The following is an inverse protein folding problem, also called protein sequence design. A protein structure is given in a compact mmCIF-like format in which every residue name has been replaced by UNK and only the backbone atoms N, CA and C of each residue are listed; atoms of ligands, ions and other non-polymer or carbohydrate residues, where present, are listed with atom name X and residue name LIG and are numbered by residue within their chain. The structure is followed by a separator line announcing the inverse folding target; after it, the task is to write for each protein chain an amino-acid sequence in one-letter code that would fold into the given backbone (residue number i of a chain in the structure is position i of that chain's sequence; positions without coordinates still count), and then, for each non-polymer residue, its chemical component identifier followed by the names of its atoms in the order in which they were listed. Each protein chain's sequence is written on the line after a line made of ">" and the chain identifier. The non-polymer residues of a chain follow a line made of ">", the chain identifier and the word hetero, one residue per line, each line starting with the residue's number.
data_IF_651110749172
#
_entry.id   IF_651110749172
#
_cell.length_a   1.000
_cell.length_b   1.000
_cell.length_c   1.000
_cell.angle_alpha   90.00
_cell.angle_beta   90.00
_cell.angle_gamma   90.00
#
_symmetry.space_group_name_H-M   'P 1'
#
loop_
_entity.id
_entity.type
_entity.pdbx_description
1 polymer ?
#
# COMPACT_ATOMS: atom_id res chain seq x y z
N UNK A 1 24.08 7.80 -8.93
CA UNK A 1 23.72 6.72 -9.32
C UNK A 1 22.25 7.47 -10.10
N UNK A 2 21.39 6.77 -10.77
CA UNK A 2 20.21 7.22 -11.67
C UNK A 2 18.88 6.65 -10.56
N UNK A 3 17.93 8.15 -10.58
CA UNK A 3 16.86 7.55 -9.32
C UNK A 3 16.28 8.88 -10.08
N UNK A 4 14.36 8.22 -9.78
CA UNK A 4 13.61 9.18 -9.95
C UNK A 4 12.74 9.52 -9.04
N UNK A 5 13.00 10.70 -9.19
CA UNK A 5 12.79 12.31 -7.85
C UNK A 5 11.77 13.00 -8.48
N UNK A 6 10.74 13.20 -7.19
CA UNK A 6 10.00 14.30 -7.52
C UNK A 6 10.25 15.84 -7.62
N UNK A 7 10.14 16.50 -8.23
CA UNK A 7 10.42 17.83 -8.74
C UNK A 7 8.85 18.73 -8.24
N UNK A 8 7.82 18.55 -8.39
CA UNK A 8 6.56 19.15 -7.82
C UNK A 8 5.30 18.63 -8.39
N UNK A 9 4.41 18.76 -8.05
CA UNK A 9 2.77 18.58 -8.46
C UNK A 9 2.94 17.93 -10.13
N UNK A 10 2.88 16.95 -10.49
CA UNK A 10 2.27 16.30 -11.69
C UNK A 10 4.10 16.11 -12.69
N UNK A 11 5.18 16.39 -11.57
CA UNK A 11 6.61 16.36 -12.13
C UNK A 11 7.38 15.06 -11.65
N UNK A 12 7.52 13.84 -12.23
CA UNK A 12 8.55 13.53 -11.50
C UNK A 12 9.48 12.98 -12.93
N UNK A 13 11.20 13.17 -12.51
CA UNK A 13 12.07 12.52 -13.67
C UNK A 13 13.51 12.09 -12.85
N UNK A 14 13.65 11.13 -13.88
CA UNK A 14 14.99 10.09 -14.03
C UNK A 14 16.12 11.37 -13.51
N UNK A 15 16.65 11.58 -12.76
CA UNK A 15 17.67 12.36 -12.25
C UNK A 15 19.52 11.35 -11.92
N UNK A 16 20.23 12.17 -12.49
CA UNK A 16 21.60 11.68 -11.72
C UNK A 16 21.93 12.62 -10.09
N UNK A 17 22.00 11.41 -9.34
CA UNK A 17 22.18 12.21 -8.05
C UNK A 17 23.27 11.30 -7.13
N UNK A 18 23.83 11.55 -6.28
CA UNK A 18 25.20 11.05 -5.59
C UNK A 18 24.14 9.84 -4.94
N UNK A 19 25.26 8.83 -4.91
CA UNK A 19 25.28 7.36 -4.78
C UNK A 19 25.11 7.54 -3.16
N UNK A 20 24.61 6.26 -2.01
CA UNK A 20 23.99 6.33 -0.69
C UNK A 20 24.92 5.94 0.32
N UNK A 21 25.21 6.45 1.39
CA UNK A 21 26.41 6.34 1.51
C UNK A 21 25.99 5.72 2.99
N UNK A 22 26.75 4.86 3.97
CA UNK A 22 26.44 4.47 5.27
C UNK A 22 26.72 5.61 5.97
N UNK A 23 25.42 5.44 6.84
CA UNK A 23 25.49 6.90 7.91
C UNK A 23 25.44 6.88 9.64
N UNK A 24 25.09 4.83 9.64
CA UNK A 24 25.13 4.60 10.75
C UNK A 24 25.61 3.18 10.83
N UNK A 25 26.18 2.47 11.81
CA UNK A 25 26.96 1.02 11.77
C UNK A 25 25.38 -0.09 11.37
N UNK A 26 24.64 0.19 11.70
CA UNK A 26 23.69 -0.78 11.56
C UNK A 26 23.02 -0.72 10.02
N UNK A 27 23.30 0.40 9.32
CA UNK A 27 23.16 0.21 7.47
C UNK A 27 23.57 -0.69 6.73
N UNK A 28 22.80 -0.98 5.97
CA UNK A 28 23.57 -1.54 4.62
C UNK A 28 22.71 -0.47 3.80
N UNK A 29 23.77 -0.86 2.25
CA UNK A 29 23.51 -0.54 1.25
C UNK A 29 22.99 -1.67 -0.08
N UNK A 30 22.09 -1.89 -0.64
CA UNK A 30 21.88 -2.62 -1.54
C UNK A 30 21.87 -1.92 -2.76
N UNK A 31 21.54 -2.72 -4.08
CA UNK A 31 21.74 -2.57 -5.23
C UNK A 31 20.38 -3.10 -5.56
N UNK A 32 19.54 -2.03 -5.98
CA UNK A 32 18.19 -2.46 -6.16
C UNK A 32 18.16 -2.87 -7.87
N UNK A 33 17.45 -4.32 -7.82
CA UNK A 33 17.15 -5.27 -8.89
C UNK A 33 15.52 -4.65 -9.29
N UNK A 34 14.43 -4.58 -8.10
CA UNK A 34 13.18 -4.41 -8.36
C UNK A 34 12.64 -3.36 -7.41
N UNK A 35 11.76 -2.07 -7.89
CA UNK A 35 11.05 -1.90 -7.56
C UNK A 35 9.65 -1.09 -7.93
N UNK A 36 8.47 -1.47 -6.53
CA UNK A 36 7.17 -0.86 -7.25
C UNK A 36 6.61 0.03 -7.41
N UNK A 37 5.89 0.33 -8.59
CA UNK A 37 5.09 1.75 -8.49
C UNK A 37 3.47 0.97 -7.28
N UNK A 38 3.32 2.27 -6.32
CA UNK A 38 2.15 1.92 -5.52
C UNK A 38 0.89 3.03 -5.71
N UNK A 39 0.02 3.02 -5.43
CA UNK A 39 -1.05 3.81 -5.42
C UNK A 39 -0.29 5.29 -4.53
N UNK A 40 0.24 4.79 -3.63
CA UNK A 40 0.23 5.46 -2.85
C UNK A 40 1.56 6.51 -2.87
N UNK A 41 1.94 6.37 -4.30
CA UNK A 41 3.35 7.17 -4.81
C UNK A 41 2.23 8.21 -5.99
N UNK A 42 1.16 8.46 -6.49
CA UNK A 42 0.33 8.82 -7.18
C UNK A 42 -0.20 10.10 -5.89
N UNK A 43 -0.14 10.04 -4.72
CA UNK A 43 -0.67 10.94 -3.92
C UNK A 43 0.35 12.12 -3.89
N UNK A 44 1.83 11.58 -3.89
CA UNK A 44 2.66 12.49 -4.03
C UNK A 44 2.93 13.15 -5.30
N UNK A 45 2.77 12.45 -6.80
CA UNK A 45 3.24 12.94 -7.82
C UNK A 45 1.67 14.24 -8.22
N UNK A 46 0.58 13.79 -7.27
CA UNK A 46 -0.83 14.87 -7.54
C UNK A 46 -1.06 16.18 -6.51
N UNK A 47 0.05 15.69 -5.40
CA UNK A 47 0.57 17.05 -4.47
C UNK A 47 -0.14 16.91 -3.22
N UNK A 48 -0.61 15.97 -3.27
CA UNK A 48 -2.23 15.31 -1.95
C UNK A 48 -1.18 15.47 -0.62
N UNK A 49 0.28 14.80 -0.63
CA UNK A 49 1.23 14.78 0.53
C UNK A 49 1.78 15.76 0.50
N UNK A 50 1.33 16.55 2.04
CA UNK A 50 2.26 17.92 1.83
C UNK A 50 3.83 17.63 2.24
N UNK A 51 5.19 18.61 2.65
CA UNK A 51 6.17 18.37 3.11
C UNK A 51 7.55 17.84 1.76
N UNK A 52 6.70 17.62 0.55
CA UNK A 52 7.36 17.33 -0.24
C UNK A 52 8.76 18.20 -0.99
N UNK A 53 9.89 17.73 -0.66
CA UNK A 53 11.07 18.86 -1.08
C UNK A 53 11.15 18.30 -2.80
N UNK A 54 11.95 19.39 -3.70
CA UNK A 54 12.74 18.95 -5.16
C UNK A 54 13.51 18.03 -5.38
N UNK A 55 13.67 16.93 -5.58
CA UNK A 55 14.92 16.19 -5.28
C UNK A 55 14.49 14.84 -4.53
N UNK A 56 13.70 14.85 -3.51
CA UNK A 56 12.85 13.66 -3.33
C UNK A 56 12.91 12.69 -4.21
N UNK A 57 13.69 11.48 -3.72
CA UNK A 57 13.72 10.01 -3.91
C UNK A 57 12.34 9.71 -3.95
N UNK A 58 11.98 8.73 -4.65
CA UNK A 58 10.61 8.30 -4.56
C UNK A 58 10.61 6.71 -4.92
N UNK A 59 9.65 5.58 -4.14
CA UNK A 59 9.74 4.10 -4.02
C UNK A 59 9.53 3.76 -3.04
N UNK A 60 9.02 2.89 -2.11
CA UNK A 60 8.59 2.58 -0.98
C UNK A 60 8.77 0.41 -1.22
N UNK A 61 8.68 0.27 -2.34
CA UNK A 61 8.64 -1.10 -2.50
C UNK A 61 9.84 -1.90 -3.69
N UNK A 62 11.21 -1.85 -2.69
CA UNK A 62 12.35 -2.18 -2.80
C UNK A 62 12.50 -3.47 -3.38
N UNK A 63 13.43 -4.46 -3.58
CA UNK A 63 14.41 -5.28 -3.63
C UNK A 63 15.35 -5.19 -4.24
N UNK A 64 16.27 -6.16 -3.81
CA UNK A 64 17.58 -5.79 -4.16
C UNK A 64 18.67 -6.89 -3.59
N UNK A 65 20.28 -6.69 -4.05
CA UNK A 65 21.51 -6.94 -3.37
C UNK A 65 22.28 -6.23 -2.10
N UNK A 66 22.63 -6.74 -1.64
CA UNK A 66 23.27 -6.10 -0.44
C UNK A 66 24.64 -5.97 -1.05
N UNK A 67 25.16 -4.91 -1.15
CA UNK A 67 26.50 -4.34 -1.45
C UNK A 67 27.37 -4.15 -0.64
N UNK A 68 27.14 -3.19 0.43
CA UNK A 68 27.59 -2.82 1.32
C UNK A 68 27.25 -2.62 2.95
N UNK A 69 27.84 -3.33 3.93
CA UNK A 69 27.58 -3.16 5.55
C UNK A 69 28.05 -2.64 6.56
N UNK A 70 27.46 -1.84 7.03
CA UNK A 70 27.83 -1.66 8.61
C UNK A 70 28.59 -2.24 9.41
N UNK A 71 29.55 -2.02 10.31
CA UNK A 71 30.12 -2.82 11.22
C UNK A 71 29.33 -3.40 12.19
N UNK A 72 27.88 -2.85 12.91
CA UNK A 72 27.22 -3.88 13.62
C UNK A 72 26.35 -4.63 12.36
N UNK A 73 25.69 -5.00 11.44
CA UNK A 73 25.13 -5.57 11.07
C UNK A 73 25.45 -7.51 10.98
N UNK A 74 24.74 -7.98 11.63
CA UNK A 74 24.83 -9.41 11.51
C UNK A 74 24.20 -10.34 10.35
N UNK A 75 22.69 -10.12 10.38
CA UNK A 75 21.76 -10.80 9.82
C UNK A 75 22.03 -10.95 8.21
N UNK A 76 22.60 -10.10 7.78
CA UNK A 76 23.16 -10.12 6.07
C UNK A 76 24.20 -9.36 5.70
N UNK A 77 24.57 -10.51 4.80
CA UNK A 77 25.90 -9.49 4.10
C UNK A 77 25.80 -9.25 2.77
N UNK A 78 27.18 -9.03 2.70
CA UNK A 78 27.33 -8.09 0.86
C UNK A 78 27.00 -9.95 0.22
N UNK A 79 26.47 -9.37 -0.87
CA UNK A 79 25.43 -10.66 -1.53
C UNK A 79 24.71 -11.23 -1.51
N UNK A 80 24.05 -10.75 -0.50
CA UNK A 80 22.73 -11.73 0.07
C UNK A 80 21.39 -10.99 -0.89
N UNK A 81 20.64 -11.13 -0.98
CA UNK A 81 19.17 -11.07 -1.67
C UNK A 81 18.23 -10.49 -0.56
N UNK A 82 17.87 -9.24 -0.37
CA UNK A 82 16.71 -8.84 0.45
C UNK A 82 15.41 -8.09 -0.10
N UNK A 83 14.71 -8.47 0.40
CA UNK A 83 13.21 -7.46 0.29
C UNK A 83 13.08 -6.63 1.45
N UNK A 84 13.11 -5.17 1.22
CA UNK A 84 13.22 -3.92 2.23
C UNK A 84 10.90 -3.70 2.53
N UNK A 85 11.16 -3.75 3.96
CA UNK A 85 9.97 -3.36 3.86
C UNK A 85 9.46 -1.47 3.36
N UNK A 86 8.12 -0.70 3.09
CA UNK A 86 8.28 0.47 3.13
C UNK A 86 8.81 0.88 4.47
N UNK A 87 8.18 0.48 5.73
CA UNK A 87 8.79 0.70 7.13
C UNK A 87 9.82 0.80 7.79
N UNK A 88 9.98 1.88 8.04
CA UNK A 88 11.82 1.58 8.54
C UNK A 88 11.67 1.14 10.38
N UNK A 89 11.64 0.46 11.16
CA UNK A 89 11.65 0.15 12.22
C UNK A 89 13.41 -0.40 12.99
N UNK A 90 12.83 -0.10 14.15
CA UNK A 90 14.09 0.37 15.07
C UNK A 90 14.46 -1.14 15.76
N UNK A 91 13.45 -1.99 15.91
CA UNK A 91 13.37 -3.18 16.28
C UNK A 91 13.48 -3.49 18.16
N UNK A 92 13.63 -2.46 18.91
CA UNK A 92 14.09 -2.12 19.92
C UNK A 92 12.64 -1.05 20.81
N UNK A 93 12.20 0.06 20.43
CA UNK A 93 11.45 0.67 21.01
C UNK A 93 10.08 0.19 21.47
N UNK A 94 9.44 0.77 22.43
CA UNK A 94 8.28 0.27 22.80
C UNK A 94 7.19 -0.97 22.11
N UNK A 95 7.34 -0.08 20.70
CA UNK A 95 5.94 -0.66 19.86
C UNK A 95 6.63 -1.48 19.19
N UNK A 96 7.95 -1.45 18.79
CA UNK A 96 8.53 -2.59 17.89
C UNK A 96 8.69 -3.83 18.92
N UNK A 97 8.51 -3.68 20.16
CA UNK A 97 8.61 -5.02 20.71
C UNK A 97 7.50 -5.41 21.01
N UNK A 98 6.58 -4.83 21.17
CA UNK A 98 5.05 -5.28 21.37
C UNK A 98 4.71 -5.83 19.49
N UNK A 99 5.42 -6.26 18.65
CA UNK A 99 5.09 -6.16 17.45
C UNK A 99 4.14 -5.13 16.46
N UNK A 100 4.45 -3.69 17.06
CA UNK A 100 3.81 -2.68 16.16
C UNK A 100 4.49 -1.59 15.52
N UNK A 101 5.47 -2.64 14.71
CA UNK A 101 6.47 -1.65 13.56
C UNK A 101 6.42 -0.50 12.77
N UNK A 102 4.88 -0.20 12.33
CA UNK A 102 4.46 1.08 11.86
C UNK A 102 4.58 1.78 12.55
N UNK A 103 4.66 1.92 13.84
CA UNK A 103 4.18 2.81 15.02
C UNK A 103 6.03 2.96 15.74
N UNK A 104 6.68 2.81 14.88
CA UNK A 104 8.45 3.22 15.76
C UNK A 104 7.99 4.22 15.83
N UNK A 105 8.63 4.69 17.02
CA UNK A 105 8.82 6.19 17.53
C UNK A 105 9.67 6.46 17.34
N UNK A 106 11.05 6.05 16.88
CA UNK A 106 12.42 6.08 16.95
C UNK A 106 13.01 6.36 15.59
N UNK A 107 12.62 6.28 14.44
CA UNK A 107 12.75 6.01 13.04
C UNK A 107 12.58 7.45 12.50
N UNK A 108 11.63 8.23 12.79
CA UNK A 108 11.36 9.81 12.03
C UNK A 108 11.99 10.44 12.94
N UNK A 109 12.99 11.25 12.47
CA UNK A 109 13.25 12.27 12.27
C UNK A 109 12.80 14.18 12.37
N UNK A 110 11.83 14.06 11.76
CA UNK A 110 10.83 14.94 11.73
C UNK A 110 9.90 14.45 12.80
N UNK A 111 9.91 13.60 13.72
CA UNK A 111 8.89 13.06 15.02
C UNK A 111 7.90 14.57 15.09
N UNK A 112 8.61 15.57 15.58
CA UNK A 112 7.85 16.66 16.13
C UNK A 112 7.23 17.59 15.24
N UNK A 113 7.50 17.51 14.06
CA UNK A 113 6.58 18.16 12.64
C UNK A 113 5.25 16.59 12.87
N UNK A 114 5.80 15.97 12.65
CA UNK A 114 4.58 14.97 12.18
C UNK A 114 3.85 15.20 13.07
N UNK A 115 4.13 14.70 14.54
CA UNK A 115 3.21 14.95 15.79
C UNK A 115 2.24 16.11 16.07
N UNK A 116 2.75 17.38 15.23
CA UNK A 116 1.71 18.65 15.19
C UNK A 116 0.80 18.48 13.90
N UNK A 117 0.81 17.70 13.10
CA UNK A 117 -0.22 17.28 12.43
C UNK A 117 -1.25 16.11 12.79
N UNK A 118 -0.07 14.92 13.17
CA UNK A 118 -0.90 13.51 13.50
C UNK A 118 -1.46 13.34 14.95
N UNK A 119 -0.97 14.27 15.67
CA UNK A 119 -0.83 14.30 17.30
C UNK A 119 -0.08 13.25 17.75
N UNK A 120 0.85 12.44 16.70
CA UNK A 120 1.49 11.35 16.96
C UNK A 120 2.74 11.61 15.83
N UNK A 121 3.92 10.89 16.31
CA UNK A 121 5.13 10.34 14.92
C UNK A 121 4.83 8.90 14.58
N UNK A 122 4.53 8.97 13.14
CA UNK A 122 4.24 7.53 12.74
C UNK A 122 6.00 7.19 12.71
N UNK A 123 6.37 6.02 12.28
CA UNK A 123 7.85 5.26 11.68
C UNK A 123 7.81 5.62 10.57
N UNK A 124 9.34 6.01 10.33
CA UNK A 124 9.90 6.45 8.90
C UNK A 124 9.48 5.21 7.69
N UNK A 125 9.39 6.24 6.96
CA UNK A 125 8.95 5.29 5.36
C UNK A 125 9.78 6.03 4.29
N UNK A 126 10.39 4.91 3.23
CA UNK A 126 11.37 4.87 2.30
C UNK A 126 10.46 5.61 1.16
N UNK A 127 10.89 6.64 0.41
CA UNK A 127 10.59 7.14 -0.54
C UNK A 127 9.17 7.93 -0.85
N UNK A 128 8.87 8.26 0.30
CA UNK A 128 7.98 8.58 0.92
C UNK A 128 8.11 10.64 1.48
N UNK A 129 7.14 11.67 1.93
CA UNK A 129 7.16 12.58 2.32
C UNK A 129 7.78 12.93 3.53
N UNK A 130 8.59 14.08 3.65
CA UNK A 130 9.37 14.72 4.78
C UNK A 130 8.17 14.30 6.54
N UNK A 131 7.32 14.31 5.99
CA UNK A 131 6.11 14.04 7.55
C UNK A 131 6.40 12.67 8.29
N UNK A 132 6.89 11.63 6.76
CA UNK A 132 7.38 10.42 7.27
C UNK A 132 8.83 10.12 7.48
N UNK A 133 9.91 11.52 7.91
CA UNK A 133 10.94 10.96 7.96
C UNK A 133 12.16 11.30 6.55
N UNK A 134 11.49 11.58 5.47
CA UNK A 134 12.54 12.11 3.64
C UNK A 134 13.31 11.12 4.00
N UNK A 135 13.00 9.66 3.60
CA UNK A 135 14.41 8.30 3.59
C UNK A 135 14.15 8.68 2.43
N UNK A 136 15.52 8.35 1.55
CA UNK A 136 15.32 8.32 0.01
C UNK A 136 14.81 6.91 0.01
N UNK A 137 14.34 6.98 -1.56
CA UNK A 137 13.39 6.00 -1.92
C UNK A 137 14.12 4.30 -2.76
N UNK A 138 13.37 3.58 -3.26
CA UNK A 138 14.01 2.46 -4.08
C UNK A 138 14.00 2.81 -5.10
N UNK A 139 13.17 3.47 -6.19
CA UNK A 139 12.91 3.76 -7.35
C UNK A 139 14.45 4.21 -8.00
N UNK A 140 15.59 3.92 -7.48
CA UNK A 140 17.03 3.99 -7.74
C UNK A 140 18.06 3.09 -7.73
N UNK A 141 18.91 3.12 -7.99
CA UNK A 141 20.22 1.75 -8.60
C UNK A 141 20.51 1.44 -7.17
N UNK A 142 20.56 2.53 -6.32
CA UNK A 142 21.02 1.89 -4.80
C UNK A 142 20.14 2.48 -4.00
N UNK A 143 20.40 2.08 -2.93
CA UNK A 143 19.30 2.63 -1.71
C UNK A 143 20.38 1.71 -0.03
N UNK A 144 20.18 2.98 0.70
CA UNK A 144 20.47 2.89 1.87
C UNK A 144 19.25 2.45 3.01
N UNK A 145 19.50 1.40 3.44
CA UNK A 145 18.55 0.86 4.48
C UNK A 145 19.03 1.06 6.03
N UNK A 146 18.79 1.57 6.87
CA UNK A 146 19.18 1.90 7.79
C UNK A 146 18.41 0.68 8.92
N UNK A 147 18.82 0.51 9.92
CA UNK A 147 18.48 -1.03 10.73
C UNK A 147 18.51 -2.01 10.33
N UNK A 148 19.28 -2.44 9.78
CA UNK A 148 19.12 -3.50 8.49
C UNK A 148 19.26 -4.89 8.96
N UNK A 149 19.63 -5.00 9.91
CA UNK A 149 18.61 -6.50 10.85
C UNK A 149 17.58 -6.69 11.15
N UNK A 150 16.73 -5.77 10.99
CA UNK A 150 15.42 -5.63 11.83
C UNK A 150 14.82 -5.35 10.14
N UNK A 151 15.22 -4.10 9.48
CA UNK A 151 14.86 -4.07 8.05
C UNK A 151 14.64 -5.20 6.81
N UNK A 152 15.83 -5.71 6.68
CA UNK A 152 15.80 -6.68 5.30
C UNK A 152 15.56 -7.99 6.02
N UNK A 153 14.62 -8.30 5.06
CA UNK A 153 13.79 -9.70 4.75
C UNK A 153 15.02 -10.42 3.84
N UNK A 154 16.09 -11.34 4.60
CA UNK A 154 17.19 -12.31 3.13
C UNK A 154 15.88 -13.30 2.74
N UNK A 155 16.34 -13.43 1.22
CA UNK A 155 15.60 -14.26 0.76
C UNK A 155 16.53 -15.56 0.21
N UNK A 156 16.44 -16.45 0.97
CA UNK A 156 17.59 -17.52 0.36
C UNK A 156 17.27 -18.53 -0.65
N UNK A 157 15.70 -19.03 -0.80
CA UNK A 157 15.07 -19.83 -2.14
C UNK A 157 15.59 -18.84 -3.68
N UNK A 158 15.50 -19.80 -4.71
CA UNK A 158 16.10 -19.28 -6.29
C UNK A 158 14.33 -18.61 -6.71
N UNK A 159 13.86 -18.12 -6.25
CA UNK A 159 12.46 -17.76 -6.44
C UNK A 159 12.91 -16.50 -7.12
N UNK A 160 11.97 -16.15 -9.00
CA UNK A 160 12.21 -14.58 -9.22
C UNK A 160 12.13 -13.49 -8.23
N UNK A 161 12.62 -12.37 -8.79
CA UNK A 161 12.61 -10.96 -8.11
C UNK A 161 11.01 -10.66 -7.84
N UNK A 162 10.30 -10.85 -8.82
CA UNK A 162 8.78 -11.23 -9.33
C UNK A 162 7.71 -11.57 -8.55
N UNK A 163 8.23 -12.72 -7.67
CA UNK A 163 7.75 -13.11 -6.98
C UNK A 163 7.51 -13.18 -5.77
N UNK A 164 9.15 -12.76 -5.08
CA UNK A 164 8.57 -11.90 -4.03
C UNK A 164 9.04 -10.35 -3.20
N UNK A 165 9.28 -9.77 -4.08
CA UNK A 165 9.29 -7.86 -4.49
C UNK A 165 7.67 -7.32 -3.62
N UNK A 166 7.10 -8.30 -3.72
CA UNK A 166 5.72 -7.53 -3.35
C UNK A 166 5.26 -7.79 -1.44
N UNK A 167 6.19 -9.00 -0.78
CA UNK A 167 6.50 -8.59 0.53
C UNK A 167 6.98 -7.26 0.81
N UNK A 168 7.48 -6.13 -0.06
CA UNK A 168 8.33 -4.95 0.48
C UNK A 168 6.60 -4.36 1.03
N UNK A 169 5.38 -4.35 0.37
CA UNK A 169 4.33 -3.50 0.42
C UNK A 169 3.52 -4.23 0.43
N UNK A 170 2.38 -4.39 -0.73
CA UNK A 170 1.27 -4.38 -1.53
C UNK A 170 1.02 -6.33 -0.97
N UNK A 171 1.20 -6.78 -0.67
CA UNK A 171 1.08 -8.31 -0.22
C UNK A 171 0.68 -8.07 1.21
N UNK A 172 1.70 -8.07 2.39
CA UNK A 172 1.43 -8.23 3.73
C UNK A 172 0.51 -6.75 4.24
N UNK A 173 0.07 -5.89 2.98
CA UNK A 173 -0.74 -4.66 3.44
C UNK A 173 -2.12 -5.62 3.20
N UNK A 174 -2.58 -5.88 1.78
CA UNK A 174 -4.05 -6.64 1.35
C UNK A 174 -4.29 -7.85 2.43
N UNK A 175 -3.15 -8.39 3.35
CA UNK A 175 -3.01 -9.53 3.93
C UNK A 175 -3.45 -8.99 5.79
N UNK A 176 -2.96 -8.35 6.17
CA UNK A 176 -3.37 -7.40 7.66
C UNK A 176 -4.51 -6.56 7.22
N UNK A 177 -5.10 -6.40 6.16
CA UNK A 177 -6.88 -6.08 5.81
C UNK A 177 -7.59 -6.88 5.91
N UNK A 178 -7.14 -8.29 5.43
CA UNK A 178 -7.76 -9.67 5.52
C UNK A 178 -8.25 -9.83 7.05
N UNK A 179 -6.88 -9.60 7.71
CA UNK A 179 -6.99 -9.75 9.27
C UNK A 179 -8.02 -9.02 10.23
N UNK A 180 -7.49 -7.90 9.77
CA UNK A 180 -8.18 -6.78 10.44
C UNK A 180 -9.37 -6.54 10.15
N UNK A 181 -10.21 -7.16 8.86
CA UNK A 181 -11.61 -7.57 8.77
C UNK A 181 -11.96 -8.69 9.56
N UNK A 182 -10.98 -9.52 10.17
CA UNK A 182 -12.07 -10.74 11.46
C UNK A 182 -12.51 -11.71 10.97
N UNK A 183 -12.38 -12.11 9.29
CA UNK A 183 -12.81 -13.01 9.01
C UNK A 183 -12.87 -13.94 9.41
N UNK A 184 -14.19 -14.51 9.63
CA UNK A 184 -14.40 -16.14 10.27
C UNK A 184 -15.06 -16.77 8.62
N UNK A 185 -14.55 -18.50 8.81
CA UNK A 185 -15.19 -19.38 7.99
C UNK A 185 -16.44 -19.20 7.44
N UNK A 186 -16.55 -19.28 6.46
CA UNK A 186 -18.09 -18.78 5.71
C UNK A 186 -17.89 -17.69 5.53
N UNK A 187 -17.61 -16.68 5.97
CA UNK A 187 -18.16 -14.85 5.70
C UNK A 187 -18.26 -14.62 3.96
N UNK A 188 -18.86 -13.86 4.24
CA UNK A 188 -19.09 -12.81 2.53
C UNK A 188 -18.06 -11.80 3.04
N UNK A 189 -17.30 -11.72 1.97
CA UNK A 189 -16.26 -10.39 2.47
C UNK A 189 -16.46 -9.68 0.87
N UNK A 190 -16.94 -8.27 1.23
CA UNK A 190 -16.96 -7.32 0.40
C UNK A 190 -15.32 -6.36 0.10
N UNK A 191 -15.04 -6.15 -1.15
CA UNK A 191 -13.65 -5.56 -1.14
C UNK A 191 -13.56 -4.45 -2.40
N UNK A 192 -14.34 -3.20 -1.42
CA UNK A 192 -13.77 -1.78 -2.55
C UNK A 192 -12.54 -1.32 -2.94
N UNK A 193 -12.57 -1.61 -4.31
CA UNK A 193 -10.84 -1.15 -5.27
C UNK A 193 -10.45 -2.59 -5.31
N UNK A 194 -10.04 -2.54 -7.00
CA UNK A 194 -9.41 -4.04 -7.22
C UNK A 194 -8.14 -3.60 -7.81
N UNK A 195 -7.39 -2.33 -7.35
CA UNK A 195 -5.84 -2.15 -7.59
C UNK A 195 -5.02 -3.10 -6.91
N UNK A 196 -3.80 -2.58 -6.73
CA UNK A 196 -2.19 -3.95 -6.36
C UNK A 196 -3.18 -4.65 -5.03
N UNK A 197 -3.41 -3.60 -4.57
CA UNK A 197 -3.75 -3.80 -2.37
C UNK A 197 -4.94 -4.89 -2.54
N UNK A 198 -6.01 -3.91 -3.41
CA UNK A 198 -7.15 -4.56 -3.45
C UNK A 198 -6.84 -6.45 -3.81
N UNK A 199 -6.28 -6.64 -5.00
CA UNK A 199 -6.19 -7.63 -5.60
C UNK A 199 -5.07 -8.66 -4.20
N UNK A 200 -4.45 -8.30 -3.39
CA UNK A 200 -3.93 -9.38 -2.41
C UNK A 200 -5.00 -9.27 -0.98
N UNK A 201 -6.27 -8.03 -0.63
CA UNK A 201 -7.20 -8.17 -0.02
C UNK A 201 -7.96 -9.51 -0.25
N UNK A 202 -8.77 -9.33 -1.62
CA UNK A 202 -8.99 -10.65 -2.35
C UNK A 202 -8.53 -12.17 -1.77
N UNK A 203 -7.06 -12.16 -2.15
CA UNK A 203 -6.57 -13.45 -2.11
C UNK A 203 -6.30 -13.32 -0.69
N UNK A 204 -6.16 -12.95 -0.10
CA UNK A 204 -6.07 -12.76 1.85
C UNK A 204 -7.52 -13.48 2.16
N UNK A 205 -8.39 -12.94 1.93
CA UNK A 205 -9.85 -13.34 1.92
C UNK A 205 -9.83 -14.31 1.99
N UNK A 206 -9.98 -15.55 0.76
CA UNK A 206 -9.89 -16.53 0.86
C UNK A 206 -8.87 -17.20 1.24
N UNK A 207 -7.59 -16.99 2.07
CA UNK A 207 -6.65 -17.61 3.23
C UNK A 207 -7.19 -17.70 4.21
N UNK A 208 -8.05 -16.53 4.85
CA UNK A 208 -8.48 -16.48 6.35
C UNK A 208 -10.31 -17.64 6.08
N UNK A 209 -10.22 -18.08 4.98
CA UNK A 209 -11.72 -18.17 5.32
C UNK A 209 -12.33 -18.32 4.37
N UNK A 210 -12.71 -16.90 3.57
CA UNK A 210 -14.26 -16.69 2.97
C UNK A 210 -14.85 -17.47 2.39
N UNK A 211 -16.35 -17.71 2.52
CA UNK A 211 -17.31 -18.69 1.78
C UNK A 211 -17.34 -17.74 0.93
N UNK A 212 -16.93 -15.79 0.45
CA UNK A 212 -17.55 -15.44 -0.84
C UNK A 212 -16.79 -14.35 -0.79
N UNK A 213 -15.96 -13.77 -1.77
CA UNK A 213 -15.72 -12.92 -2.14
C UNK A 213 -16.58 -11.82 -2.95
N UNK A 214 -16.51 -10.32 -2.71
CA UNK A 214 -17.16 -9.66 -4.17
C UNK A 214 -16.40 -8.40 -3.96
N UNK A 215 -15.81 -8.10 -4.87
CA UNK A 215 -15.24 -7.02 -5.46
C UNK A 215 -15.66 -6.02 -6.31
N UNK A 216 -15.58 -4.82 -5.82
CA UNK A 216 -16.40 -3.24 -6.04
C UNK A 216 -15.02 -2.67 -6.72
N UNK A 217 -15.13 -2.11 -8.27
CA UNK A 217 -14.60 -1.58 -9.14
C UNK A 217 -15.28 -0.95 -10.03
N UNK A 218 -14.64 -0.40 -10.84
CA UNK A 218 -15.05 0.65 -12.38
C UNK A 218 -14.35 0.02 -13.85
N UNK A 219 -13.06 -0.45 -13.13
CA UNK A 219 -11.93 -0.68 -14.44
C UNK A 219 -12.10 -2.31 -14.60
N UNK A 220 -12.42 -2.34 -15.78
CA UNK A 220 -12.26 -3.92 -16.22
C UNK A 220 -11.50 -4.79 -16.24
N UNK A 221 -10.10 -4.24 -16.63
CA UNK A 221 -9.13 -5.14 -16.83
C UNK A 221 -8.39 -5.48 -14.82
N UNK A 222 -8.98 -4.64 -13.94
CA UNK A 222 -9.01 -4.86 -12.74
C UNK A 222 -9.57 -5.98 -12.15
N UNK A 223 -11.24 -5.39 -12.66
CA UNK A 223 -12.22 -6.52 -12.04
C UNK A 223 -11.88 -7.87 -12.65
N UNK A 224 -11.65 -7.95 -14.08
CA UNK A 224 -10.89 -8.88 -14.84
C UNK A 224 -10.14 -9.91 -13.90
N UNK A 225 -8.99 -9.41 -13.63
CA UNK A 225 -8.13 -9.52 -12.67
C UNK A 225 -8.92 -10.06 -11.54
N UNK A 226 -9.49 -9.82 -10.98
CA UNK A 226 -9.91 -9.98 -9.60
C UNK A 226 -11.14 -11.64 -9.90
N UNK A 227 -11.20 -11.67 -10.94
CA UNK A 227 -12.24 -13.13 -11.13
C UNK A 227 -11.56 -14.18 -11.62
N UNK A 228 -10.40 -13.48 -12.41
CA UNK A 228 -9.27 -14.73 -12.93
C UNK A 228 -8.33 -15.40 -11.85
N UNK A 229 -7.57 -15.01 -10.90
CA UNK A 229 -6.92 -14.95 -10.37
C UNK A 229 -7.84 -14.96 -8.61
N UNK A 230 -8.47 -14.20 -8.39
CA UNK A 230 -9.02 -13.86 -7.38
C UNK A 230 -10.28 -14.63 -7.10
N UNK A 231 -11.13 -15.27 -7.60
CA UNK A 231 -12.50 -15.97 -7.52
C UNK A 231 -13.51 -15.18 -7.37
N UNK A 232 -13.15 -13.81 -7.33
CA UNK A 232 -14.12 -13.08 -6.84
C UNK A 232 -15.58 -12.48 -7.91
N UNK A 233 -16.94 -12.72 -7.07
CA UNK A 233 -17.79 -12.14 -7.99
C UNK A 233 -17.31 -10.46 -8.14
N UNK A 234 -18.01 -9.86 -9.33
CA UNK A 234 -17.61 -8.23 -9.34
C UNK A 234 -18.94 -7.35 -9.76
N UNK A 235 -18.67 -6.21 -8.85
CA UNK A 235 -19.54 -4.91 -9.33
C UNK A 235 -18.87 -3.89 -9.72
N UNK A 236 -19.81 -3.26 -10.96
CA UNK A 236 -19.16 -2.40 -11.58
C UNK A 236 -20.28 -1.00 -11.26
N UNK A 237 -19.29 -0.23 -10.04
CA UNK A 237 -20.00 0.54 -9.95
C UNK A 237 -20.83 1.65 -10.64
N UNK A 238 -20.70 1.48 -11.83
CA UNK A 238 -20.89 2.60 -12.62
C UNK A 238 -21.89 1.88 -13.09
N UNK A 239 -22.29 1.27 -13.36
CA UNK A 239 -23.37 0.16 -14.19
C UNK A 239 -24.66 -0.40 -12.94
N UNK A 240 -24.24 -0.31 -11.69
CA UNK A 240 -25.05 -0.87 -10.96
C UNK A 240 -25.07 -0.38 -9.17
N UNK A 241 -26.21 -0.40 -8.93
CA UNK A 241 -26.56 0.49 -6.94
C UNK A 241 -25.42 -0.55 -6.39
N UNK A 242 -24.48 -0.24 -5.52
CA UNK A 242 -23.94 -1.32 -5.53
C UNK A 242 -24.24 -1.30 -3.47
N UNK A 243 -25.39 -0.63 -2.96
CA UNK A 243 -25.79 -1.54 -2.01
C UNK A 243 -26.90 -2.00 -2.75
N UNK A 244 -27.70 -1.85 -3.62
CA UNK A 244 -28.82 -2.90 -3.55
C UNK A 244 -28.36 -4.20 -3.99
N UNK A 245 -27.46 -4.30 -4.98
CA UNK A 245 -26.60 -5.29 -5.63
C UNK A 245 -25.95 -6.41 -4.26
N UNK A 246 -25.60 -5.53 -3.19
CA UNK A 246 -24.96 -6.30 -2.15
C UNK A 246 -25.93 -6.83 -1.40
N UNK A 247 -27.22 -5.94 -1.03
CA UNK A 247 -28.63 -6.59 -0.28
C UNK A 247 -29.10 -7.67 -1.03
N UNK A 248 -29.33 -7.98 -2.36
CA UNK A 248 -29.80 -8.86 -3.45
C UNK A 248 -28.61 -9.81 -3.08
N UNK A 249 -27.76 -9.77 -3.51
CA UNK A 249 -26.47 -11.33 -3.07
C UNK A 249 -26.65 -11.35 -2.01
N UNK A 250 -26.88 -10.72 -1.20
CA UNK A 250 -26.29 -11.13 0.33
C UNK A 250 -28.09 -11.58 1.37
N UNK A 251 -29.37 -11.86 0.45
CA UNK A 251 -30.72 -11.54 0.59
C UNK A 251 -30.94 -11.01 1.79
N UNK A 252 -31.07 -9.73 1.41
CA UNK A 252 -30.99 -8.50 2.57
C UNK A 252 -30.22 -8.37 3.57
N UNK A 253 -28.89 -9.35 4.30
CA UNK A 253 -28.42 -8.63 4.99
C UNK A 253 -27.39 -7.81 4.81
N UNK A 254 -26.50 -7.69 4.11
CA UNK A 254 -25.63 -7.30 3.82
C UNK A 254 -23.64 -7.94 3.81
N UNK A 255 -22.65 -7.50 3.21
CA UNK A 255 -21.58 -8.71 3.54
C UNK A 255 -21.12 -8.51 5.29
N UNK A 256 -20.48 -9.65 5.35
CA UNK A 256 -19.86 -9.80 6.95
C UNK A 256 -18.81 -8.60 7.04
N UNK A 257 -18.37 -8.95 6.67
CA UNK A 257 -16.88 -8.10 6.31
C UNK A 257 -16.82 -7.50 4.88
N UNK A 258 -16.27 -5.95 5.39
CA UNK A 258 -15.82 -5.23 4.64
C UNK A 258 -14.61 -4.66 3.96
N UNK A 259 -14.11 -4.09 3.12
CA UNK A 259 -12.74 -3.91 3.05
C UNK A 259 -12.43 -2.66 1.82
N UNK A 260 -12.16 -1.56 2.57
CA UNK A 260 -11.71 -0.20 1.64
C UNK A 260 -10.15 0.07 1.52
N UNK A 261 -10.16 -0.66 0.19
CA UNK A 261 -8.57 -0.29 -0.37
C UNK A 261 -8.51 0.86 -1.77
N UNK A 262 -9.94 1.21 -1.44
CA UNK A 262 -9.30 2.35 -1.97
C UNK A 262 -8.53 3.70 -1.45
N UNK A 263 -9.44 4.30 -0.41
CA UNK A 263 -9.11 5.38 0.61
C UNK A 263 -9.63 6.74 -0.16
N UNK A 264 -8.22 7.60 0.19
CA UNK A 264 -8.79 8.85 -0.54
C UNK A 264 -9.15 9.63 -1.93
N UNK A 265 -8.74 8.18 -2.57
CA UNK A 265 -8.55 8.49 -4.26
C UNK A 265 -10.42 7.86 -4.29
N UNK A 266 -11.41 7.51 -3.98
CA UNK A 266 -12.60 6.94 -4.30
C UNK A 266 -13.33 8.33 -5.12
N UNK A 267 -13.46 7.65 -6.20
CA UNK A 267 -14.71 9.02 -6.98
C UNK A 267 -16.12 8.12 -7.20
N UNK A 268 -17.03 8.98 -6.51
CA UNK A 268 -18.62 8.71 -6.74
C UNK A 268 -18.92 9.40 -8.38
N UNK A 269 -20.04 8.04 -8.84
CA UNK A 269 -20.48 8.10 -9.72
C UNK A 269 -21.49 9.25 -10.05
N UNK A 270 -21.19 10.55 -9.66
CA UNK A 270 -22.42 10.92 -9.37
C UNK A 270 -23.60 11.76 -8.05
N UNK A 271 -23.78 12.98 -8.09
CA UNK A 271 -24.96 13.07 -7.18
C UNK A 271 -23.89 14.93 -6.77
N UNK A 272 -24.63 15.16 -5.85
CA UNK A 272 -24.49 16.98 -5.11
C UNK A 272 -23.38 17.30 -4.19
N UNK A 273 -22.63 15.71 -3.98
CA UNK A 273 -21.70 15.29 -3.16
C UNK A 273 -20.45 15.20 -3.95
N UNK A 274 -20.55 14.87 -4.97
CA UNK A 274 -19.37 14.45 -5.92
C UNK A 274 -18.85 16.03 -6.56
N UNK A 275 -20.04 17.12 -6.86
CA UNK A 275 -19.46 18.33 -7.13
C UNK A 275 -19.10 18.99 -6.08
N UNK A 276 -19.28 18.63 -4.56
CA UNK A 276 -19.15 19.75 -4.04
C UNK A 276 -17.66 19.09 -3.29
N UNK A 277 -16.98 17.41 -3.80
CA UNK A 277 -16.05 17.35 -3.30
C UNK A 277 -14.55 17.75 -4.24
N UNK A 278 -15.00 17.72 -5.28
CA UNK A 278 -14.35 18.27 -6.72
C UNK A 278 -14.34 20.09 -6.36
N UNK A 279 -15.25 20.64 -6.18
CA UNK A 279 -15.55 22.41 -5.68
C UNK A 279 -14.23 22.66 -4.28
N UNK A 280 -14.12 21.48 -3.50
CA UNK A 280 -13.62 21.70 -2.41
C UNK A 280 -11.79 21.21 -2.90
N UNK A 281 -11.88 20.80 -3.39
CA UNK A 281 -10.79 20.21 -3.89
C UNK A 281 -9.85 21.01 -4.72
N UNK A 282 -10.95 22.18 -5.28
CA UNK A 282 -9.95 22.91 -6.02
C UNK A 282 -9.97 23.93 -5.30
N UNK A 283 -10.31 24.56 -4.04
CA UNK A 283 -10.03 25.22 -3.34
C UNK A 283 -9.14 25.28 -2.29
N UNK A 284 -8.37 23.90 -2.40
CA UNK A 284 -7.30 23.12 -1.60
C UNK A 284 -7.74 23.18 0.25
N UNK A 285 -8.67 22.97 0.15
CA UNK A 285 -9.41 21.97 1.72
C UNK A 285 -9.26 20.90 1.27
N UNK A 286 -8.24 20.12 1.23
CA UNK A 286 -8.41 18.78 0.88
C UNK A 286 -9.71 17.94 2.22
N UNK A 287 -10.40 17.88 1.55
CA UNK A 287 -11.18 17.12 2.38
C UNK A 287 -10.86 15.27 1.14
N UNK A 288 -10.75 14.35 2.24
CA UNK A 288 -10.22 12.81 1.57
C UNK A 288 -11.96 12.41 1.16
N UNK A 289 -11.59 12.27 -0.47
CA UNK A 289 -12.88 11.31 -0.51
C UNK A 289 -13.14 10.21 0.20
N UNK A 290 -13.98 10.15 1.02
CA UNK A 290 -14.32 8.84 1.49
C UNK A 290 -15.86 8.41 0.75
N UNK A 291 -15.66 7.94 -0.34
CA UNK A 291 -17.05 7.63 -0.65
C UNK A 291 -17.00 6.43 -0.47
N UNK A 292 -16.00 5.60 -1.11
CA UNK A 292 -15.97 4.03 -0.33
C UNK A 292 -16.23 3.14 0.89
N UNK A 293 -15.63 3.90 1.80
CA UNK A 293 -15.46 4.06 3.40
C UNK A 293 -17.34 4.62 3.71
N UNK A 294 -17.77 5.08 3.34
CA UNK A 294 -19.14 5.71 3.31
C UNK A 294 -20.82 4.62 2.45
N UNK A 295 -19.76 3.32 1.98
CA UNK A 295 -20.81 2.80 1.10
C UNK A 295 -20.57 1.64 1.83
N UNK A 296 -19.08 1.29 2.24
CA UNK A 296 -18.69 0.02 3.33
C UNK A 296 -19.75 0.27 4.39
N UNK A 297 -19.98 1.40 5.11
CA UNK A 297 -20.78 1.83 6.48
C UNK A 297 -22.03 1.36 6.53
N UNK A 298 -22.67 2.00 5.24
CA UNK A 298 -24.09 1.43 4.69
C UNK A 298 -24.21 -0.11 4.28
N UNK A 299 -23.27 -0.68 3.54
CA UNK A 299 -23.73 -2.08 2.99
C UNK A 299 -23.26 -3.14 4.15
N UNK A 300 -22.66 -2.67 4.41
CA UNK A 300 -22.13 -4.28 5.95
C UNK A 300 -23.22 -4.34 6.79
N UNK A 301 -23.50 -5.78 7.25
CA UNK A 301 -24.44 -6.15 7.83
C UNK A 301 -23.93 -5.26 9.40
N UNK A 302 -25.37 -5.70 10.25
CA UNK A 302 -25.19 -5.35 11.75
C UNK A 302 -23.60 -6.11 12.35
N UNK A 303 -23.18 -5.66 13.11
CA UNK A 303 -22.29 -6.53 13.89
C UNK A 303 -21.22 -6.49 13.15
N UNK A 304 -20.66 -6.14 12.09
CA UNK A 304 -19.80 -6.84 10.81
C UNK A 304 -18.65 -5.29 11.35
N UNK A 305 -17.30 -5.78 10.91
CA UNK A 305 -16.14 -5.44 10.78
C UNK A 305 -16.09 -4.81 9.29
N UNK A 306 -15.56 -3.53 9.50
CA UNK A 306 -14.68 -2.68 8.06
C UNK A 306 -13.53 -2.49 8.27
N UNK A 307 -12.32 -2.78 7.60
CA UNK A 307 -10.98 -3.42 7.40
C UNK A 307 -10.47 -1.71 6.33
N UNK A 308 -9.86 -1.32 6.87
CA UNK A 308 -9.72 0.33 5.86
C UNK A 308 -7.63 0.43 5.84
N UNK A 309 -7.65 -0.26 5.04
CA UNK A 309 -6.14 -0.30 4.41
C UNK A 309 -5.95 0.88 3.55
N UNK A 310 -6.61 1.54 3.12
CA UNK A 310 -6.59 2.70 2.24
C UNK A 310 -6.35 3.89 2.67
N UNK A 311 -5.46 4.45 1.91
CA UNK A 311 -4.24 5.62 2.54
C UNK A 311 -5.66 6.96 2.38
N UNK A 312 -6.09 7.57 4.04
CA UNK A 312 -6.43 9.03 4.11
C UNK A 312 -5.29 9.39 4.72
N UNK A 313 -5.17 11.00 3.96
CA UNK A 313 -4.54 11.59 4.09
C UNK A 313 -4.76 13.16 5.31
N UNK A 314 -6.11 13.24 5.05
CA UNK A 314 -6.18 14.61 6.04
C UNK A 314 -8.04 14.00 6.48
N UNK A 315 -8.88 14.95 6.42
CA UNK A 315 -10.35 14.57 7.22
C UNK A 315 -11.26 14.45 6.55
N UNK A 316 -11.91 12.90 6.46
CA UNK A 316 -12.62 12.19 5.98
C UNK A 316 -14.03 12.84 6.09
N UNK A 317 -14.75 13.58 5.66
CA UNK A 317 -16.15 14.29 5.89
C UNK A 317 -17.30 13.51 5.93
N UNK A 318 -18.60 14.15 6.31
CA UNK A 318 -19.49 13.03 5.91
C UNK A 318 -19.27 11.61 6.41
N UNK A 319 -18.69 11.24 7.45
CA UNK A 319 -19.18 9.95 7.75
C UNK A 319 -20.25 9.55 8.70
N UNK A 320 -21.02 8.47 8.31
CA UNK A 320 -22.11 8.22 8.49
C UNK A 320 -22.20 7.88 9.51
N UNK A 321 -21.81 8.31 11.10
CA UNK A 321 -21.71 7.79 12.23
C UNK A 321 -22.70 7.19 12.69
N UNK A 322 -24.44 7.88 12.83
CA UNK A 322 -25.51 7.56 12.90
C UNK A 322 -25.67 6.11 12.59
N UNK A 323 -25.10 5.29 11.29
CA UNK A 323 -25.46 4.42 10.83
C UNK A 323 -24.27 2.95 11.90
N UNK A 324 -22.72 3.92 11.54
CA UNK A 324 -21.97 2.85 12.07
C UNK A 324 -22.55 2.40 13.39
N UNK A 325 -22.45 3.61 14.46
CA UNK A 325 -23.39 3.47 15.50
C UNK A 325 -24.26 2.06 15.80
N UNK A 326 -25.42 2.63 15.32
CA UNK A 326 -26.71 1.75 15.19
C UNK A 326 -26.52 0.34 14.80
N UNK A 327 -25.72 0.01 13.97
CA UNK A 327 -25.46 -1.24 13.53
C UNK A 327 -24.29 -1.96 14.05
N UNK A 328 -23.89 -1.31 15.10
CA UNK A 328 -22.78 -1.52 16.23
C UNK A 328 -21.44 -2.24 15.01
N UNK A 329 -21.16 -1.62 14.06
CA UNK A 329 -19.96 -2.05 13.72
C UNK A 329 -18.69 -1.72 13.97
N UNK A 330 -17.77 -2.40 13.70
CA UNK A 330 -16.07 -2.76 13.80
C UNK A 330 -15.35 -2.02 12.61
N UNK A 331 -14.38 -0.94 13.32
CA UNK A 331 -13.66 -0.34 12.63
C UNK A 331 -11.91 -0.66 12.50
N UNK A 332 -11.41 -1.11 11.53
CA UNK A 332 -9.84 -1.25 12.15
C UNK A 332 -8.81 -0.34 10.54
N UNK A 333 -7.95 0.05 10.95
CA UNK A 333 -7.45 0.59 9.99
C UNK A 333 -5.87 0.81 10.87
N UNK A 334 -5.05 0.97 9.93
CA UNK A 334 -3.39 1.63 10.22
C UNK A 334 -2.40 1.46 9.26
N UNK A 335 -1.18 1.52 9.30
CA UNK A 335 -0.15 1.26 8.40
C UNK A 335 0.32 0.54 8.77
N UNK A 336 0.68 -1.09 7.93
CA UNK A 336 1.08 -2.76 7.93
C UNK A 336 2.15 -2.55 8.46
N UNK A 337 2.15 -3.32 9.50
CA UNK A 337 3.18 -3.82 10.55
C UNK A 337 4.13 -4.89 9.54
N UNK A 338 4.53 -4.49 8.58
CA UNK A 338 5.73 -5.23 7.68
C UNK A 338 5.66 -6.48 8.06
N UNK A 339 7.16 -5.93 9.12
CA UNK A 339 7.82 -7.41 9.69
C UNK A 339 7.04 -8.24 10.35
N UNK A 340 5.84 -7.87 10.83
CA UNK A 340 4.99 -9.40 11.19
C UNK A 340 4.83 -10.02 10.39
N UNK A 341 4.60 -9.52 9.04
CA UNK A 341 4.03 -10.68 7.89
C UNK A 341 5.12 -11.04 6.74
N UNK A 342 5.62 -10.15 6.71
CA UNK A 342 6.81 -10.52 5.67
C UNK A 342 7.32 -12.28 5.19
N UNK A 343 7.87 -12.79 6.65
CA UNK A 343 8.60 -14.30 6.66
C UNK A 343 7.30 -14.85 6.20
N UNK A 344 6.03 -14.79 7.34
CA UNK A 344 4.84 -16.22 6.84
C UNK A 344 4.17 -15.75 5.78
N UNK A 345 4.53 -14.81 4.92
CA UNK A 345 4.05 -14.61 3.82
C UNK A 345 4.96 -14.93 2.69
N UNK A 346 6.20 -15.30 2.96
CA UNK A 346 7.47 -15.77 2.12
C UNK A 346 7.20 -17.15 1.98
N UNK A 347 7.13 -17.70 3.38
CA UNK A 347 6.87 -19.30 3.56
C UNK A 347 5.78 -19.90 2.43
N UNK A 348 4.55 -18.75 2.67
CA UNK A 348 3.61 -19.32 1.45
C UNK A 348 3.43 -19.49 0.12
N UNK A 349 4.83 -18.37 -0.44
CA UNK A 349 5.08 -17.86 -1.71
C UNK A 349 6.03 -19.43 -1.80
N UNK A 350 7.00 -19.53 -0.90
CA UNK A 350 7.87 -20.90 -1.10
C UNK A 350 7.06 -22.06 -1.24
N UNK A 351 6.18 -22.09 -0.31
CA UNK A 351 5.16 -23.18 -0.09
C UNK A 351 4.26 -23.28 -1.86
N UNK A 352 4.27 -22.39 -2.61
CA UNK A 352 3.48 -22.49 -3.55
C UNK A 352 2.34 -21.66 -4.02
N UNK A 353 1.34 -21.48 -2.28
CA UNK A 353 0.36 -21.75 -2.30
C UNK A 353 -0.05 -19.97 -2.46
N UNK A 354 0.30 -19.26 -3.09
CA UNK A 354 0.41 -18.01 -3.78
C UNK A 354 1.73 -17.58 -4.71
N UNK A 355 1.19 -17.09 -6.01
CA UNK A 355 2.53 -16.46 -6.88
C UNK A 355 1.91 -15.28 -7.24
N UNK A 356 2.85 -14.40 -5.81
CA UNK A 356 2.57 -12.39 -6.30
C UNK A 356 2.24 -11.73 -7.22
N UNK A 357 3.41 -12.64 -8.27
CA UNK A 357 3.25 -12.17 -9.61
C UNK A 357 2.28 -11.96 -10.41
N UNK A 358 1.08 -12.53 -10.35
CA UNK A 358 0.20 -12.40 -10.99
C UNK A 358 -0.70 -10.69 -11.07
N UNK A 359 0.06 -10.49 -10.42
CA UNK A 359 -0.35 -8.85 -10.49
C UNK A 359 0.21 -7.31 -11.23
N UNK A 360 1.43 -8.21 -11.95
CA UNK A 360 2.26 -7.34 -12.78
C UNK A 360 1.69 -7.37 -13.84
N UNK A 361 1.64 -6.22 -14.66
CA UNK A 361 1.48 -5.95 -16.18
C UNK A 361 2.50 -5.26 -16.65
N UNK A 362 3.13 -4.38 -16.18
CA UNK A 362 4.18 -3.81 -16.89
C UNK A 362 5.56 -4.44 -16.08
N UNK A 363 6.48 -4.27 -17.03
CA UNK A 363 8.26 -4.30 -16.35
C UNK A 363 8.97 -3.07 -17.42
N UNK A 364 9.48 -2.37 -16.83
CA UNK A 364 10.13 -1.10 -17.25
C UNK A 364 11.48 -0.79 -16.71
N UNK A 365 12.01 -0.52 -17.62
CA UNK A 365 13.22 0.39 -16.97
C UNK A 365 12.96 1.53 -16.30
N UNK A 366 14.23 2.04 -15.50
CA UNK A 366 13.61 3.24 -14.36
C UNK A 366 13.74 4.13 -15.35
N UNK A 367 14.05 4.41 -16.31
CA UNK A 367 13.68 5.41 -17.51
C UNK A 367 12.68 5.95 -17.72
N UNK A 368 11.73 4.84 -17.76
CA UNK A 368 10.70 4.87 -18.66
C UNK A 368 9.78 4.71 -17.17
N UNK A 369 10.20 5.28 -16.19
CA UNK A 369 9.45 5.64 -15.35
C UNK A 369 8.18 6.84 -14.77
N UNK A 370 8.93 7.78 -15.53
CA UNK A 370 7.62 8.72 -15.52
C UNK A 370 6.79 8.85 -16.26
N UNK A 371 6.58 8.54 -17.65
CA UNK A 371 5.53 7.74 -18.57
C UNK A 371 4.59 6.92 -17.27
N UNK A 372 5.59 5.71 -17.00
CA UNK A 372 4.73 4.72 -16.19
C UNK A 372 3.96 5.33 -15.28
N UNK A 373 4.63 6.29 -14.67
CA UNK A 373 3.15 7.02 -13.57
C UNK A 373 2.26 7.53 -14.10
N UNK A 374 2.42 8.07 -15.57
CA UNK A 374 1.11 8.55 -16.20
C UNK A 374 0.34 7.50 -16.85
N UNK A 375 0.93 6.50 -17.18
CA UNK A 375 0.02 5.22 -17.71
C UNK A 375 -0.55 4.75 -16.59
N UNK A 376 -0.24 4.36 -15.18
CA UNK A 376 -0.62 3.82 -13.97
C UNK A 376 -1.95 4.98 -12.96
N UNK A 377 -1.90 6.15 -13.44
CA UNK A 377 -2.26 6.94 -12.65
C UNK A 377 -3.45 7.02 -13.98
N UNK A 378 -3.10 7.32 -14.80
CA UNK A 378 -4.43 7.25 -16.05
C UNK A 378 -5.40 6.16 -15.91
N UNK A 379 -5.16 4.44 -15.72
CA UNK A 379 -5.49 3.79 -15.26
C UNK A 379 -5.53 2.91 -17.27
N UNK A 380 -4.47 3.11 -18.03
CA UNK A 380 -4.31 3.12 -19.63
C UNK A 380 -3.15 1.89 -20.04
N UNK A 381 -3.84 1.15 -21.06
CA UNK A 381 -3.32 -0.27 -21.58
C UNK A 381 -3.37 -1.33 -20.63
N UNK A 382 -4.22 -1.29 -19.70
CA UNK A 382 -4.37 -2.59 -18.55
C UNK A 382 -3.72 -1.99 -17.84
N UNK A 383 -2.82 -1.14 -17.41
CA UNK A 383 -2.07 -0.76 -16.13
C UNK A 383 -2.56 -1.20 -14.61
N UNK A 384 -2.32 -2.63 -14.00
CA UNK A 384 -2.75 -2.65 -12.64
C UNK A 384 -1.78 -2.53 -11.97
N UNK A 385 -0.42 -3.19 -11.80
CA UNK A 385 1.15 -2.98 -11.37
C UNK A 385 2.02 -2.77 -12.15
N UNK A 386 3.20 -2.10 -11.69
CA UNK A 386 4.43 -1.56 -12.77
C UNK A 386 5.40 -1.97 -11.93
N UNK A 387 6.50 -2.89 -12.47
CA UNK A 387 7.65 -2.98 -11.89
C UNK A 387 8.71 -2.27 -12.60
N UNK A 388 9.75 -1.72 -11.62
CA UNK A 388 10.66 -0.74 -12.57
C UNK A 388 11.97 -2.17 -12.43
N UNK A 389 13.08 -1.72 -12.83
CA UNK A 389 14.20 -2.48 -12.90
C UNK A 389 15.33 -1.66 -13.34
N UNK A 390 15.96 -1.26 -12.13
CA UNK A 390 17.00 -0.45 -12.18
C UNK A 390 18.37 -1.23 -12.85
N UNK A 391 18.95 -0.27 -12.98
CA UNK A 391 20.44 -0.90 -13.93
C UNK A 391 20.47 -1.99 -14.66
N UNK A 392 19.25 -2.01 -15.87
CA UNK A 392 19.07 -2.75 -16.68
C UNK A 392 19.08 -2.13 -18.07
#
# INVERSE_FOLDING_TARGET
>A
MKALCWHGHGDVRVDTVPDPELKDPTDVIIKVTASGICGSDLHLLDGYMPTMEAGDILGHEPMGIVVETGAEVTKVKKGDRVVVPFTIACGSCFFCTKGLWAACDTTNPNAAMAAKVMGHSPAGLFGYSHLTGGYAGGQAEYLRVPHADVGCLKIESDLPDEKVLFLSDIFPTGYMAAENAEIEAGDTVAVWGCGPVGQFCIQSAWMFGAGRVIAIDCVEERMKMARDFGRAETIDFTKQDVYETLQEMTAGRGPDRCIDAVGAEAHGTGGVDAVVDKLKAAVSLTTDRAHALRQAIYCCRKAGTISVPGVYIGFPDKIPMGAFMNKGLTMRTGQTHMHRYMRPLLDRIEAGQINPAFVITHRLKLEQAPEAYKTFRDKKDGCIKVVLLPGT
#
